data_IF_059601640610
#
_entry.id   IF_059601640610
#
_cell.length_a   1.000
_cell.length_b   1.000
_cell.length_c   1.000
_cell.angle_alpha   90.00
_cell.angle_beta   90.00
_cell.angle_gamma   90.00
#
_symmetry.space_group_name_H-M   'P 1'
#
loop_
_entity.id
_entity.type
_entity.pdbx_description
1 polymer ?
#
# COMPACT_ATOMS: atom_id res chain seq x y z
N UNK A 1 -64.90 37.07 -33.16
CA UNK A 1 -64.78 37.53 -31.75
C UNK A 1 -64.14 36.65 -31.03
N UNK A 2 -62.96 36.82 -30.29
CA UNK A 2 -62.88 38.05 -29.82
C UNK A 2 -61.16 38.52 -29.72
N UNK A 3 -60.58 39.57 -30.53
CA UNK A 3 -60.38 41.07 -30.20
C UNK A 3 -59.39 39.92 -28.66
N UNK A 4 -57.80 40.68 -28.24
CA UNK A 4 -57.28 41.78 -27.93
C UNK A 4 -56.15 41.49 -28.36
N UNK A 5 -55.15 42.89 -28.70
CA UNK A 5 -53.97 43.69 -28.56
C UNK A 5 -53.10 43.66 -27.15
N UNK A 6 -51.89 44.15 -27.06
CA UNK A 6 -51.28 44.52 -27.80
C UNK A 6 -49.52 44.34 -27.32
N UNK A 7 -48.36 44.69 -26.99
CA UNK A 7 -46.84 44.94 -26.60
C UNK A 7 -46.31 46.02 -27.18
N UNK A 8 -46.37 46.61 -26.11
CA UNK A 8 -45.97 48.36 -26.03
C UNK A 8 -44.18 48.79 -26.23
N UNK A 9 -43.70 49.47 -26.62
CA UNK A 9 -42.37 49.89 -27.32
C UNK A 9 -41.79 50.07 -25.35
N UNK A 10 -40.46 50.06 -25.25
CA UNK A 10 -39.50 50.75 -24.20
C UNK A 10 -38.82 50.46 -24.16
N UNK A 11 -37.27 51.18 -24.80
CA UNK A 11 -35.99 51.41 -23.73
C UNK A 11 -35.82 52.77 -23.96
N UNK A 12 -34.88 53.01 -22.56
CA UNK A 12 -33.83 52.34 -22.16
C UNK A 12 -33.57 52.44 -21.21
N UNK A 13 -32.65 52.17 -20.56
CA UNK A 13 -31.14 52.76 -19.25
C UNK A 13 -30.51 51.96 -18.65
N UNK A 14 -29.10 52.62 -19.05
CA UNK A 14 -28.38 51.40 -18.37
C UNK A 14 -28.59 52.14 -16.89
N UNK A 15 -27.81 51.33 -15.54
CA UNK A 15 -27.54 51.62 -14.48
C UNK A 15 -26.44 50.81 -13.96
N UNK A 16 -25.13 51.36 -14.25
CA UNK A 16 -23.72 50.59 -13.64
C UNK A 16 -24.12 50.39 -12.10
N UNK A 17 -23.97 48.99 -11.17
CA UNK A 17 -23.55 49.24 -10.26
C UNK A 17 -22.29 48.07 -9.82
N UNK A 18 -21.78 48.59 -9.31
CA UNK A 18 -20.19 47.99 -9.41
C UNK A 18 -20.77 47.40 -7.78
N UNK A 19 -20.48 46.03 -7.56
CA UNK A 19 -20.59 44.84 -6.43
C UNK A 19 -19.43 44.68 -6.41
N UNK A 20 -18.28 44.91 -5.64
CA UNK A 20 -17.54 44.55 -5.07
C UNK A 20 -17.54 43.16 -4.41
N UNK A 21 -17.65 42.20 -5.02
CA UNK A 21 -17.27 40.96 -4.08
C UNK A 21 -15.92 40.49 -3.69
N UNK A 22 -16.09 41.03 -2.21
CA UNK A 22 -14.85 40.40 -1.34
C UNK A 22 -15.08 38.98 -0.46
N UNK A 23 -14.46 38.16 -1.82
CA UNK A 23 -13.97 36.50 -1.27
C UNK A 23 -13.06 36.66 -0.31
N UNK A 24 -13.77 36.68 0.89
CA UNK A 24 -13.37 35.93 2.51
C UNK A 24 -13.14 34.73 2.04
N UNK A 25 -11.36 34.35 1.82
CA UNK A 25 -10.77 33.13 1.63
C UNK A 25 -10.85 32.40 2.84
N UNK A 26 -11.92 31.89 2.83
CA UNK A 26 -12.18 30.79 4.12
C UNK A 26 -10.78 29.51 3.98
N UNK A 27 -9.92 29.92 4.57
CA UNK A 27 -9.17 29.11 5.10
C UNK A 27 -9.46 27.97 5.79
N UNK A 28 -9.82 26.85 5.40
CA UNK A 28 -10.44 26.11 5.67
C UNK A 28 -9.14 24.31 6.08
N UNK A 29 -8.37 24.25 7.06
CA UNK A 29 -7.94 23.86 7.16
C UNK A 29 -8.72 22.36 7.93
N UNK A 30 -9.21 21.55 6.96
CA UNK A 30 -9.86 20.49 7.21
C UNK A 30 -9.27 19.27 7.89
N UNK A 31 -8.98 19.76 9.60
CA UNK A 31 -8.87 18.29 10.67
C UNK A 31 -9.54 17.50 10.19
N UNK A 32 -9.82 16.52 9.54
CA UNK A 32 -9.95 15.53 9.46
C UNK A 32 -10.19 14.46 10.56
N UNK A 33 -11.06 14.27 11.44
CA UNK A 33 -10.87 12.96 11.97
C UNK A 33 -9.74 12.56 11.79
N UNK A 34 -8.51 11.81 12.67
CA UNK A 34 -7.77 10.66 12.56
C UNK A 34 -8.02 9.38 12.01
N UNK A 35 -7.90 8.84 10.67
CA UNK A 35 -7.83 7.81 10.65
C UNK A 35 -9.07 7.28 9.51
N UNK A 36 -9.83 7.74 8.82
CA UNK A 36 -10.65 7.46 7.34
C UNK A 36 -9.73 7.66 6.43
N UNK A 37 -8.95 8.50 6.10
CA UNK A 37 -8.33 8.61 4.89
C UNK A 37 -6.92 8.30 4.19
N UNK A 38 -6.59 7.70 3.36
CA UNK A 38 -5.12 7.37 2.80
C UNK A 38 -4.61 8.28 3.44
N UNK A 39 -2.96 7.88 4.01
CA UNK A 39 -1.91 9.08 4.45
C UNK A 39 -1.68 9.38 3.68
N UNK A 40 -1.05 10.47 3.99
CA UNK A 40 0.05 11.79 3.06
C UNK A 40 0.87 10.65 2.05
N UNK A 41 0.99 11.11 1.21
CA UNK A 41 1.76 10.16 -0.17
C UNK A 41 3.64 10.32 0.08
N UNK A 42 3.90 12.05 0.87
CA UNK A 42 4.87 11.90 1.25
C UNK A 42 5.15 11.22 2.60
N UNK A 43 4.44 11.17 3.41
CA UNK A 43 4.76 10.33 4.39
C UNK A 43 4.79 8.56 4.23
N UNK A 44 4.25 7.98 3.26
CA UNK A 44 4.41 6.82 2.53
C UNK A 44 5.94 7.25 1.76
N UNK A 45 6.20 7.99 1.19
CA UNK A 45 7.60 8.22 0.39
C UNK A 45 8.71 7.83 1.38
N UNK A 46 8.63 8.63 2.62
CA UNK A 46 9.42 8.95 4.14
C UNK A 46 9.83 7.53 4.24
N UNK A 47 8.75 6.56 5.08
CA UNK A 47 8.66 5.55 5.50
C UNK A 47 9.40 4.27 4.65
N UNK A 48 8.79 4.28 3.09
CA UNK A 48 8.89 3.26 2.33
C UNK A 48 10.37 3.25 1.91
N UNK A 49 10.88 4.50 1.14
CA UNK A 49 12.48 4.67 1.01
C UNK A 49 13.58 4.25 1.75
N UNK A 50 12.91 4.53 3.41
CA UNK A 50 14.21 4.29 4.10
C UNK A 50 13.99 2.92 4.51
N UNK A 51 13.55 1.86 3.90
CA UNK A 51 13.97 0.68 3.69
C UNK A 51 13.86 -0.15 1.86
N UNK A 52 13.92 0.70 1.18
CA UNK A 52 13.38 0.61 -0.18
C UNK A 52 12.81 -0.35 -0.80
N UNK A 53 11.75 0.09 -0.25
CA UNK A 53 10.06 0.22 -1.40
C UNK A 53 9.70 0.96 -2.10
N UNK A 54 9.25 0.82 -3.12
CA UNK A 54 8.97 1.71 -3.85
C UNK A 54 7.22 2.26 -3.23
N UNK A 55 7.72 3.63 -3.02
CA UNK A 55 5.97 4.25 -2.23
C UNK A 55 4.89 4.35 -2.52
N UNK A 56 4.94 3.79 -4.31
CA UNK A 56 3.58 3.74 -4.90
C UNK A 56 3.37 2.24 -4.29
N UNK A 57 4.22 1.33 -4.56
CA UNK A 57 3.92 -0.13 -4.01
C UNK A 57 3.61 -0.44 -2.83
N UNK A 58 3.36 0.61 -1.79
CA UNK A 58 2.62 0.69 -0.48
C UNK A 58 1.47 0.46 -0.11
N UNK A 59 0.73 -0.85 -0.13
CA UNK A 59 -0.76 -1.64 0.07
C UNK A 59 -0.73 -1.65 1.43
N UNK A 60 -2.10 -1.82 2.20
CA UNK A 60 -2.67 -2.82 3.61
C UNK A 60 -3.86 -4.01 2.97
N UNK A 61 -3.67 -4.73 3.76
CA UNK A 61 -5.16 -5.27 3.89
C UNK A 61 -5.71 -5.36 5.06
N UNK A 62 -7.09 -6.27 5.68
CA UNK A 62 -7.73 -6.30 6.86
C UNK A 62 -8.08 -7.54 6.39
N UNK A 63 -8.22 -8.55 7.36
CA UNK A 63 -8.81 -9.76 7.57
C UNK A 63 -9.16 -9.94 8.78
N UNK A 64 -10.51 -10.77 9.18
CA UNK A 64 -10.87 -11.12 10.12
C UNK A 64 -10.06 -12.36 11.33
N UNK A 65 -9.60 -12.28 12.29
CA UNK A 65 -8.84 -12.81 13.27
C UNK A 65 -7.49 -12.87 12.89
N UNK A 66 -6.84 -11.83 11.56
CA UNK A 66 -5.22 -11.98 11.32
C UNK A 66 -5.04 -10.59 11.65
N UNK A 67 -3.93 -10.34 12.39
CA UNK A 67 -2.80 -9.64 12.89
C UNK A 67 -1.84 -9.17 12.04
N UNK A 68 -1.58 -7.90 12.14
CA UNK A 68 -0.49 -7.69 10.94
C UNK A 68 0.94 -8.09 11.74
N UNK A 69 1.93 -8.98 11.18
CA UNK A 69 3.28 -8.98 11.58
C UNK A 69 4.14 -8.10 11.49
N UNK A 70 5.13 -7.38 11.99
CA UNK A 70 5.47 -5.79 11.81
C UNK A 70 6.99 -5.85 11.25
N UNK A 71 7.38 -7.03 12.18
CA UNK A 71 8.78 -7.78 11.16
C UNK A 71 8.88 -8.42 9.97
N UNK A 72 7.53 -8.52 9.59
CA UNK A 72 7.52 -9.35 7.97
C UNK A 72 7.58 -8.30 6.95
N UNK A 73 7.01 -6.88 7.33
CA UNK A 73 7.29 -5.82 6.25
C UNK A 73 8.52 -5.79 5.90
N UNK A 74 8.87 -5.77 4.20
CA UNK A 74 10.27 -5.46 3.66
C UNK A 74 10.08 -5.42 2.22
N UNK A 75 11.08 -5.30 1.46
CA UNK A 75 11.33 -5.48 0.06
C UNK A 75 10.78 -6.96 -0.31
N UNK A 76 9.77 -6.76 -1.35
CA UNK A 76 9.52 -7.69 -2.19
C UNK A 76 10.33 -7.60 -3.05
N UNK A 77 10.12 -8.43 -4.51
CA UNK A 77 10.37 -8.20 -5.87
C UNK A 77 11.15 -7.28 -6.19
N UNK A 78 12.06 -6.68 -6.96
CA UNK A 78 12.13 -5.82 -7.34
C UNK A 78 12.51 -4.57 -5.68
N UNK A 79 11.58 -3.54 -5.96
CA UNK A 79 11.33 -2.34 -5.37
C UNK A 79 9.73 -2.53 -3.91
N UNK A 80 8.95 -3.99 -4.77
CA UNK A 80 7.66 -3.99 -4.05
C UNK A 80 7.85 -4.19 -2.48
N UNK A 81 6.53 -4.08 -1.97
CA UNK A 81 6.41 -4.70 -0.24
C UNK A 81 6.48 -6.25 -0.53
N UNK A 82 6.86 -6.34 0.60
CA UNK A 82 5.72 -8.15 1.26
C UNK A 82 6.13 -7.55 2.73
N UNK A 83 4.46 -8.28 2.97
CA UNK A 83 3.87 -8.13 4.40
C UNK A 83 2.76 -9.46 4.81
N UNK A 84 3.16 -9.56 5.74
CA UNK A 84 2.34 -11.09 6.08
C UNK A 84 1.26 -11.12 7.57
N UNK A 85 0.35 -11.18 7.30
CA UNK A 85 -0.85 -11.27 8.65
C UNK A 85 -0.81 -12.45 9.37
N UNK A 86 -1.10 -13.03 10.60
CA UNK A 86 -0.73 -14.04 11.33
C UNK A 86 -1.88 -14.12 11.82
N UNK A 87 -3.03 -15.39 12.09
CA UNK A 87 -3.92 -15.64 12.48
C UNK A 87 -3.58 -16.43 13.62
N UNK A 88 -3.32 -16.02 15.56
CA UNK A 88 -2.85 -16.22 16.37
C UNK A 88 -3.69 -18.08 16.59
N UNK A 89 -5.28 -17.83 16.69
CA UNK A 89 -5.90 -19.11 17.08
C UNK A 89 -5.54 -20.17 16.02
N UNK A 90 -5.27 -20.30 14.65
CA UNK A 90 -4.72 -20.99 13.58
C UNK A 90 -3.56 -21.50 13.17
N UNK A 91 -2.63 -20.79 13.34
CA UNK A 91 -1.44 -20.59 13.06
C UNK A 91 -1.43 -20.17 11.47
N UNK A 92 -2.41 -19.93 10.55
CA UNK A 92 -2.87 -19.61 9.46
C UNK A 92 -2.01 -18.10 9.22
N UNK A 93 -1.47 -18.24 7.65
CA UNK A 93 -0.38 -16.64 7.03
C UNK A 93 -1.37 -16.08 6.11
N UNK A 94 -1.50 -15.06 5.61
CA UNK A 94 -1.93 -14.43 4.60
C UNK A 94 -0.98 -13.78 4.45
N UNK A 95 0.08 -13.20 3.14
CA UNK A 95 1.04 -12.50 2.28
C UNK A 95 0.83 -11.73 1.59
N UNK A 96 0.87 -10.56 1.54
CA UNK A 96 0.29 -9.66 0.05
C UNK A 96 2.07 -9.62 -0.26
N UNK A 97 2.16 -9.46 -1.45
CA UNK A 97 3.23 -8.69 -2.22
C UNK A 97 3.05 -8.14 -3.29
N UNK A 98 3.29 -7.01 -3.60
CA UNK A 98 3.23 -5.88 -4.83
C UNK A 98 4.28 -5.56 -5.78
N UNK A 99 3.62 -5.18 -6.53
CA UNK A 99 4.48 -5.50 -8.04
C UNK A 99 3.80 -4.24 -9.02
N UNK A 100 4.91 -3.94 -9.56
CA UNK A 100 4.06 -2.67 -10.93
C UNK A 100 3.68 -3.74 -12.23
N UNK A 101 2.66 -3.31 -12.66
CA UNK A 101 2.28 -3.81 -13.57
C UNK A 101 0.82 -4.11 -13.86
N UNK A 102 0.33 -4.76 -15.27
CA UNK A 102 -0.95 -4.86 -15.41
C UNK A 102 -1.17 -6.20 -15.41
N UNK A 103 -2.42 -7.04 -15.50
CA UNK A 103 -2.65 -8.35 -15.26
C UNK A 103 -3.56 -8.73 -16.52
N UNK A 104 -3.49 -9.44 -17.49
CA UNK A 104 -4.15 -9.79 -18.77
C UNK A 104 -4.48 -11.35 -18.47
N UNK A 105 -5.83 -12.12 -19.17
CA UNK A 105 -6.19 -13.29 -18.77
C UNK A 105 -4.80 -14.36 -19.31
N UNK A 106 -3.76 -13.59 -20.19
CA UNK A 106 -2.96 -14.51 -20.83
C UNK A 106 -1.67 -14.62 -19.82
N UNK A 107 -1.48 -13.26 -19.24
CA UNK A 107 -0.17 -12.93 -17.94
C UNK A 107 -0.67 -13.89 -16.79
N UNK A 108 -2.12 -13.62 -16.55
CA UNK A 108 -2.43 -14.83 -15.32
C UNK A 108 -1.97 -16.42 -15.42
N UNK A 109 -2.22 -16.84 -16.85
CA UNK A 109 -2.36 -18.16 -16.62
C UNK A 109 -0.77 -18.69 -17.20
N UNK A 110 -0.13 -17.67 -17.80
CA UNK A 110 1.11 -18.08 -18.07
C UNK A 110 2.71 -17.92 -17.16
N UNK A 111 1.87 -17.15 -15.45
CA UNK A 111 2.94 -16.89 -14.81
C UNK A 111 2.55 -17.80 -13.83
N UNK A 112 3.59 -19.11 -13.14
CA UNK A 112 3.37 -19.93 -12.27
C UNK A 112 2.93 -19.24 -10.74
N UNK A 113 2.56 -20.50 -10.03
CA UNK A 113 2.06 -20.30 -8.97
C UNK A 113 3.75 -20.53 -7.97
N UNK A 114 3.85 -19.52 -6.95
CA UNK A 114 5.27 -19.96 -6.12
C UNK A 114 5.63 -21.33 -5.68
N UNK A 115 3.88 -20.94 -4.85
CA UNK A 115 4.45 -22.64 -3.95
C UNK A 115 3.97 -23.84 -4.74
N UNK A 116 3.70 -24.03 -5.86
CA UNK A 116 3.23 -24.60 -7.02
C UNK A 116 3.86 -24.75 -8.83
N UNK A 117 4.69 -24.21 -8.58
CA UNK A 117 5.64 -23.72 -9.93
C UNK A 117 5.36 -24.78 -11.01
N UNK A 118 5.19 -26.15 -10.83
CA UNK A 118 5.71 -27.15 -12.10
C UNK A 118 3.75 -27.22 -12.02
N UNK A 119 2.71 -27.46 -11.64
CA UNK A 119 1.49 -27.28 -12.01
C UNK A 119 0.88 -26.21 -12.91
N UNK A 120 -0.30 -26.34 -13.51
CA UNK A 120 -1.11 -25.52 -14.39
C UNK A 120 -1.36 -24.64 -13.51
N UNK A 121 -1.80 -23.41 -14.26
CA UNK A 121 -2.30 -22.41 -13.73
C UNK A 121 -3.69 -22.19 -14.23
N UNK A 122 -5.22 -22.24 -13.51
CA UNK A 122 -6.41 -21.68 -13.80
C UNK A 122 -6.65 -20.55 -13.26
N UNK A 123 -6.95 -19.33 -13.84
CA UNK A 123 -7.16 -17.84 -13.68
C UNK A 123 -8.67 -18.01 -13.82
N UNK A 124 -8.95 -16.97 -13.03
CA UNK A 124 -10.61 -16.91 -13.40
C UNK A 124 -10.87 -14.67 -12.48
N UNK A 125 -11.44 -14.14 -13.22
CA UNK A 125 -11.45 -12.80 -12.97
C UNK A 125 -12.80 -12.90 -12.21
N UNK A 126 -12.63 -12.17 -11.16
CA UNK A 126 -13.89 -11.85 -10.11
C UNK A 126 -14.23 -10.39 -9.88
N UNK A 127 -14.12 -10.07 -10.93
CA UNK A 127 -14.66 -8.31 -11.03
C UNK A 127 -13.79 -7.13 -10.15
N UNK A 128 -12.03 -7.54 -10.93
CA UNK A 128 -11.11 -7.05 -10.59
C UNK A 128 -10.11 -7.57 -10.01
N UNK A 129 -10.42 -8.57 -9.24
CA UNK A 129 -9.50 -9.69 -8.68
C UNK A 129 -9.97 -10.59 -9.13
N UNK A 130 -8.42 -11.40 -9.93
CA UNK A 130 -8.13 -12.57 -10.03
C UNK A 130 -7.40 -13.57 -9.33
N UNK A 131 -8.74 -14.86 -9.07
CA UNK A 131 -8.23 -16.00 -8.44
C UNK A 131 -7.37 -16.93 -9.40
N UNK A 132 -6.08 -17.21 -8.89
CA UNK A 132 -5.12 -17.97 -9.48
C UNK A 132 -5.20 -19.27 -8.73
N UNK A 133 -5.47 -20.47 -9.26
CA UNK A 133 -5.19 -21.96 -8.45
C UNK A 133 -4.18 -23.10 -9.49
N UNK A 134 -3.68 -24.26 -8.76
CA UNK A 134 -2.97 -24.90 -9.23
C UNK A 134 -2.99 -26.02 -8.05
N UNK A 135 -3.05 -27.31 -8.69
CA UNK A 135 -3.29 -28.29 -7.51
C UNK A 135 -4.00 -27.72 -5.94
N UNK A 136 -3.44 -27.77 -5.00
CA UNK A 136 -4.03 -27.29 -4.27
C UNK A 136 -3.71 -25.76 -3.30
N UNK A 137 -2.77 -24.86 -4.27
CA UNK A 137 -2.52 -24.09 -4.08
C UNK A 137 -3.77 -22.65 -4.49
N UNK A 138 -3.98 -21.62 -3.82
CA UNK A 138 -5.08 -20.69 -3.91
C UNK A 138 -4.07 -19.40 -4.29
N UNK A 139 -4.38 -18.79 -4.79
CA UNK A 139 -3.59 -17.69 -5.17
C UNK A 139 -4.90 -16.21 -5.54
N UNK A 140 -4.60 -15.02 -4.87
CA UNK A 140 -5.64 -13.72 -5.50
C UNK A 140 -4.61 -12.84 -5.78
N UNK A 141 -5.64 -12.06 -7.19
CA UNK A 141 -4.38 -10.70 -7.13
C UNK A 141 -5.26 -9.63 -7.36
N UNK A 142 -5.45 -8.62 -6.41
CA UNK A 142 -5.85 -7.30 -6.31
C UNK A 142 -5.49 -6.49 -7.28
N UNK A 143 -6.09 -5.41 -8.36
CA UNK A 143 -5.14 -4.73 -9.35
C UNK A 143 -5.87 -3.48 -8.72
N UNK A 144 -4.93 -2.38 -8.76
CA UNK A 144 -5.24 -1.07 -7.86
C UNK A 144 -4.14 0.03 -8.62
N UNK A 145 -4.59 0.38 -9.80
CA UNK A 145 -3.48 2.22 -10.38
C UNK A 145 -2.41 1.64 -11.15
N UNK A 146 -2.30 0.13 -11.42
CA UNK A 146 -1.48 -0.24 -12.35
C UNK A 146 -0.17 -0.98 -11.43
N UNK A 147 -0.78 -1.42 -10.21
CA UNK A 147 -0.31 -2.46 -9.37
C UNK A 147 -0.74 -3.72 -9.17
N UNK A 148 -0.17 -4.57 -8.67
CA UNK A 148 -0.47 -5.75 -8.72
C UNK A 148 -0.14 -6.39 -7.42
N UNK A 149 -1.49 -6.60 -6.25
CA UNK A 149 -1.13 -6.66 -4.74
C UNK A 149 -1.43 -8.20 -5.08
N UNK A 150 -0.34 -9.63 -5.12
CA UNK A 150 -0.59 -10.46 -5.04
C UNK A 150 -0.71 -10.94 -3.37
N UNK A 151 -1.98 -11.64 -3.06
CA UNK A 151 -2.55 -12.04 -1.85
C UNK A 151 -2.22 -13.90 -1.64
N UNK A 152 -1.18 -14.26 -0.80
CA UNK A 152 -1.04 -15.72 -0.84
C UNK A 152 -0.66 -16.63 0.39
N UNK A 153 -1.39 -18.05 0.78
CA UNK A 153 -1.30 -18.09 2.17
C UNK A 153 -0.63 -19.32 2.41
N UNK A 154 -0.61 -19.34 3.30
CA UNK A 154 0.32 -20.70 4.23
C UNK A 154 -0.07 -21.20 5.42
N UNK A 155 0.43 -22.38 6.16
CA UNK A 155 -0.33 -23.20 7.02
C UNK A 155 -2.02 -23.16 6.89
N UNK A 156 -2.28 -23.28 5.72
CA UNK A 156 -3.59 -23.95 5.72
C UNK A 156 -4.57 -22.74 5.76
N UNK A 157 -4.24 -21.44 5.70
CA UNK A 157 -4.89 -20.33 5.28
C UNK A 157 -6.18 -20.81 3.89
N UNK A 158 -7.32 -20.05 4.29
CA UNK A 158 -8.12 -20.22 3.70
C UNK A 158 -8.66 -19.67 2.35
N UNK A 159 -8.84 -20.35 1.08
CA UNK A 159 -9.26 -19.50 0.29
C UNK A 159 -10.25 -18.48 -0.21
N UNK A 160 -11.15 -18.61 1.22
CA UNK A 160 -12.03 -17.70 1.44
C UNK A 160 -11.36 -16.74 2.27
N UNK A 161 -10.98 -16.33 2.80
CA UNK A 161 -9.57 -15.62 4.21
C UNK A 161 -8.55 -14.83 3.01
N UNK A 162 -8.31 -15.49 2.15
CA UNK A 162 -7.25 -14.88 0.76
C UNK A 162 -8.34 -13.75 -0.11
N UNK A 163 -9.27 -14.56 -0.18
CA UNK A 163 -10.50 -13.01 -1.31
C UNK A 163 -10.60 -12.37 -0.15
N UNK A 164 -10.88 -12.37 1.22
CA UNK A 164 -11.48 -11.37 1.86
C UNK A 164 -10.46 -10.36 2.01
N UNK A 165 -8.84 -11.11 2.07
CA UNK A 165 -7.56 -10.08 2.29
C UNK A 165 -7.73 -9.47 1.12
N UNK A 166 -7.99 -9.87 -0.36
CA UNK A 166 -7.64 -9.21 -1.74
C UNK A 166 -8.54 -8.09 -2.05
N UNK A 167 -9.83 -8.27 -1.03
CA UNK A 167 -11.16 -7.50 -1.41
C UNK A 167 -11.03 -6.03 -0.35
N UNK A 168 -10.16 -6.67 0.91
CA UNK A 168 -9.57 -5.48 1.67
C UNK A 168 -8.19 -4.18 1.44
N UNK A 169 -8.16 -4.87 0.11
CA UNK A 169 -6.40 -4.13 0.09
C UNK A 169 -6.58 -2.56 -0.41
N UNK A 170 -6.06 -1.71 0.09
CA UNK A 170 -5.89 -0.34 -0.06
C UNK A 170 -4.44 0.40 0.40
N UNK A 171 -4.71 1.42 0.09
CA UNK A 171 -3.83 2.35 0.21
C UNK A 171 -3.34 2.66 2.32
N UNK A 172 -2.52 2.05 2.80
CA UNK A 172 -2.90 2.65 4.19
C UNK A 172 -3.16 4.00 4.92
N UNK A 173 -4.13 4.24 6.00
CA UNK A 173 -4.40 5.36 6.63
C UNK A 173 -3.06 5.78 7.38
N UNK A 174 -3.05 6.93 7.99
CA UNK A 174 -1.53 7.15 9.08
C UNK A 174 -1.19 6.15 10.05
N UNK A 175 -2.11 5.36 10.72
CA UNK A 175 -2.00 4.36 11.35
C UNK A 175 -1.68 2.99 11.11
N UNK A 176 -2.34 3.05 10.34
CA UNK A 176 -2.02 1.33 9.42
C UNK A 176 -0.59 1.66 8.90
N UNK A 177 0.32 2.53 8.26
CA UNK A 177 1.47 3.15 8.00
C UNK A 177 2.39 2.94 9.17
N UNK A 178 1.84 4.06 10.22
CA UNK A 178 2.57 3.48 11.68
C UNK A 178 2.72 2.12 12.00
N UNK A 179 1.82 1.10 12.16
CA UNK A 179 1.61 0.00 12.17
C UNK A 179 2.80 -0.66 10.95
N UNK A 180 2.65 -0.48 9.83
CA UNK A 180 3.43 -1.19 8.69
C UNK A 180 4.57 -1.07 9.21
N UNK A 181 5.42 0.27 9.56
CA UNK A 181 6.67 0.42 9.53
C UNK A 181 7.29 0.43 11.35
N UNK A 182 6.62 -0.25 12.27
CA UNK A 182 6.88 0.03 13.52
C UNK A 182 7.59 -0.97 14.25
N UNK A 183 8.66 -1.77 13.44
CA UNK A 183 9.34 -2.33 13.58
C UNK A 183 10.63 -2.62 13.28
N UNK A 184 10.42 -0.82 12.24
CA UNK A 184 11.77 -0.52 11.44
C UNK A 184 12.28 0.23 12.70
N UNK A 185 13.83 -0.04 12.71
CA UNK A 185 14.97 0.50 13.63
C UNK A 185 14.37 2.13 13.26
N UNK A 186 14.73 2.90 14.32
CA UNK A 186 14.69 4.10 14.16
C UNK A 186 16.17 4.31 13.62
N UNK A 187 16.32 5.40 12.75
CA UNK A 187 17.36 5.61 12.38
C UNK A 187 18.25 7.05 13.08
N UNK A 188 19.43 6.80 13.40
CA UNK A 188 19.85 7.62 14.64
C UNK A 188 20.71 8.95 13.83
N UNK A 189 20.13 9.90 14.13
CA UNK A 189 20.04 10.90 13.79
C UNK A 189 21.48 11.28 13.31
N UNK A 190 22.59 10.76 14.15
CA UNK A 190 24.10 10.79 14.18
C UNK A 190 24.38 9.67 13.76
N UNK A 191 25.35 9.59 12.61
CA UNK A 191 26.24 8.55 12.05
C UNK A 191 27.11 7.55 13.39
N UNK A 192 26.61 6.61 13.45
CA UNK A 192 27.04 5.68 14.56
C UNK A 192 28.76 5.48 14.33
N UNK A 193 29.58 6.54 15.17
CA UNK A 193 31.06 6.40 15.11
C UNK A 193 31.58 4.88 15.36
N UNK A 194 32.16 4.51 13.98
CA UNK A 194 32.49 2.76 14.82
C UNK A 194 34.24 3.17 14.97
N UNK A 195 34.11 2.56 16.51
CA UNK A 195 35.43 2.49 16.31
C UNK A 195 36.27 1.67 16.34
N UNK A 196 37.45 2.11 16.51
CA UNK A 196 39.10 1.65 16.57
C UNK A 196 38.99 0.58 14.95
N UNK A 197 38.53 0.63 13.96
CA UNK A 197 38.74 -0.05 12.57
C UNK A 197 40.12 0.26 12.13
N UNK A 198 41.53 0.00 12.24
CA UNK A 198 42.40 0.25 11.96
C UNK A 198 42.04 1.36 10.72
N UNK A 199 42.75 2.31 10.15
CA UNK A 199 43.36 2.90 9.15
C UNK A 199 44.06 1.72 7.78
N UNK A 200 44.19 0.83 8.41
CA UNK A 200 45.08 -0.20 7.63
C UNK A 200 44.72 -1.61 8.03
N UNK A 201 44.26 -2.39 7.59
CA UNK A 201 44.20 -3.77 8.39
C UNK A 201 42.95 -4.38 7.27
N UNK A 202 42.15 -5.60 7.87
CA UNK A 202 41.12 -6.08 7.13
C UNK A 202 39.60 -5.63 7.47
N UNK A 203 40.04 -4.93 8.56
CA UNK A 203 38.79 -4.29 8.99
C UNK A 203 38.52 -5.12 10.43
N UNK A 204 39.30 -5.90 11.16
CA UNK A 204 38.51 -6.64 12.46
C UNK A 204 38.85 -5.55 13.45
N UNK A 205 38.33 -5.69 14.65
CA UNK A 205 38.47 -4.90 16.26
C UNK A 205 39.54 -5.22 16.09
N UNK A 206 40.55 -4.19 17.05
CA UNK A 206 41.66 -4.42 17.92
C UNK A 206 41.39 -5.09 19.28
N UNK A 207 42.12 -6.50 19.12
CA UNK A 207 41.64 -7.57 20.50
C UNK A 207 43.31 -6.96 21.30
N UNK A 208 42.75 -6.21 22.54
CA UNK A 208 43.92 -6.34 23.23
C UNK A 208 44.56 -7.55 23.54
N UNK A 209 45.60 -7.65 23.80
CA UNK A 209 46.49 -8.70 24.34
C UNK A 209 46.49 -8.66 25.58
N UNK A 210 45.41 -9.52 26.34
CA UNK A 210 45.72 -9.61 27.72
C UNK A 210 47.19 -11.06 27.83
N UNK A 211 47.54 -10.93 29.04
CA UNK A 211 48.67 -12.01 29.30
C UNK A 211 47.22 -13.54 29.40
N UNK A 212 47.38 -14.02 28.14
CA UNK A 212 46.67 -15.73 28.13
C UNK A 212 47.27 -16.50 28.94
N UNK A 213 46.18 -17.28 29.80
CA UNK A 213 47.01 -18.31 30.87
C UNK A 213 46.02 -19.46 29.83
#
# INVERSE_FOLDING_TARGET
MARTHPLRAGAPAAVSVLIALVTVSLGGCASGAPGRGAADPESIAERASAVGIAPELVYTTEVDGYDLAPQSVGTGAADGMSATWFNETTGAMVTIRTDSGEMTAASCVETPLWEAPDEGVTCTDEGGIWHRSGGIVHEYIAVADGVLIRVTGTNDASPADLLAAAKAVHVPTDAELELLFSDLPEVPEVPVERGDVPENGDGAPIDPVGPGG
#
